data_IF_321899948762
#
_entry.id   IF_321899948762
#
_cell.length_a   1.000
_cell.length_b   1.000
_cell.length_c   1.000
_cell.angle_alpha   90.00
_cell.angle_beta   90.00
_cell.angle_gamma   90.00
#
_symmetry.space_group_name_H-M   'P 1'
#
loop_
_entity.id
_entity.type
_entity.pdbx_description
1 polymer ?
#
# COMPACT_ATOMS: atom_id res chain seq x y z
N UNK A 1 12.71 -3.87 -4.56
CA UNK A 1 11.75 -3.95 -3.07
C UNK A 1 12.03 -5.50 -2.64
N UNK A 2 11.46 -6.22 -3.30
CA UNK A 2 11.39 -7.71 -2.88
C UNK A 2 12.38 -8.19 -2.24
N UNK A 3 13.65 -8.29 -2.87
CA UNK A 3 15.45 -8.56 -2.06
C UNK A 3 15.68 -7.57 -0.87
N UNK A 4 15.10 -5.94 -1.00
CA UNK A 4 15.52 -5.30 0.00
C UNK A 4 14.69 -5.78 1.23
N UNK A 5 13.93 -6.16 1.02
CA UNK A 5 12.82 -6.43 2.28
C UNK A 5 13.51 -7.97 2.93
N UNK A 6 13.98 -8.36 1.98
CA UNK A 6 14.22 -9.96 2.52
C UNK A 6 15.68 -9.52 3.36
N UNK A 7 16.46 -8.68 2.66
CA UNK A 7 17.37 -8.69 3.52
C UNK A 7 17.86 -7.49 4.70
N UNK A 8 16.81 -6.81 4.29
CA UNK A 8 16.76 -5.77 5.31
C UNK A 8 15.06 -5.75 6.41
N UNK A 9 14.30 -6.42 6.76
CA UNK A 9 13.39 -6.43 7.29
C UNK A 9 13.60 -6.50 8.98
N UNK A 10 15.09 -6.87 9.15
CA UNK A 10 14.83 -6.73 11.15
C UNK A 10 15.78 -5.52 11.18
N UNK A 11 16.06 -4.57 10.33
CA UNK A 11 16.59 -3.15 10.67
C UNK A 11 15.92 -2.02 10.88
N UNK A 12 14.74 -2.15 10.99
CA UNK A 12 13.18 -1.21 11.27
C UNK A 12 12.24 -1.83 12.04
N UNK A 13 12.10 -0.87 12.96
CA UNK A 13 10.90 -0.77 14.10
C UNK A 13 9.60 -0.81 12.95
N UNK A 14 9.54 0.13 11.98
CA UNK A 14 8.11 -0.36 11.48
C UNK A 14 8.04 -0.41 9.86
N UNK A 15 7.41 -1.47 9.50
CA UNK A 15 7.66 -1.58 8.19
C UNK A 15 6.54 -1.41 7.39
N UNK A 16 6.51 -0.13 5.98
CA UNK A 16 5.17 0.08 5.37
C UNK A 16 5.97 -0.37 3.67
N UNK A 17 5.16 -1.65 3.44
CA UNK A 17 6.12 -1.53 2.12
C UNK A 17 4.46 -1.92 0.83
N UNK A 18 4.59 -1.58 -0.50
CA UNK A 18 3.93 -1.32 -1.70
C UNK A 18 4.52 -1.75 -2.61
N UNK A 19 5.05 -3.40 -2.82
CA UNK A 19 5.83 -4.18 -3.43
C UNK A 19 4.74 -4.45 -4.79
N UNK A 20 5.77 -4.20 -6.00
CA UNK A 20 5.04 -3.69 -7.43
C UNK A 20 4.82 -5.61 -7.44
N UNK A 21 3.16 -5.48 -8.17
CA UNK A 21 2.66 -6.91 -7.92
C UNK A 21 0.93 -6.89 -8.80
N UNK A 22 1.76 -6.72 -9.97
CA UNK A 22 0.56 -6.38 -11.34
C UNK A 22 0.04 -8.00 -11.75
N UNK A 23 0.65 -9.19 -11.56
CA UNK A 23 -0.26 -10.30 -11.86
C UNK A 23 -1.30 -10.17 -11.01
N UNK A 24 -1.65 -9.82 -9.69
CA UNK A 24 -2.79 -10.00 -8.66
C UNK A 24 -3.83 -8.82 -9.25
N UNK A 25 -3.52 -7.71 -9.74
CA UNK A 25 -4.79 -7.13 -9.86
C UNK A 25 -5.98 -7.28 -10.73
N UNK A 26 -6.75 -6.91 -10.42
CA UNK A 26 -8.14 -6.89 -11.14
C UNK A 26 -8.28 -6.35 -13.06
N UNK A 27 -6.68 -6.11 -13.47
CA UNK A 27 -6.78 -5.51 -15.07
C UNK A 27 -5.94 -6.90 -15.08
N UNK A 28 -6.12 -8.26 -14.61
CA UNK A 28 -6.05 -9.79 -15.15
C UNK A 28 -7.07 -9.83 -16.23
N UNK A 29 -8.23 -9.76 -15.36
CA UNK A 29 -9.47 -9.58 -16.13
C UNK A 29 -9.20 -10.02 -17.86
N UNK A 30 -9.25 -8.04 -17.88
CA UNK A 30 -9.06 -7.55 -19.03
C UNK A 30 -8.07 -7.85 -19.96
N UNK A 31 -6.72 -8.02 -19.23
CA UNK A 31 -5.14 -8.88 -19.97
C UNK A 31 -5.22 -10.25 -20.32
N UNK A 32 -6.16 -10.78 -19.78
CA UNK A 32 -6.80 -12.39 -20.32
C UNK A 32 -7.21 -12.61 -21.14
N UNK A 33 -8.24 -11.75 -21.28
CA UNK A 33 -9.12 -11.30 -22.43
C UNK A 33 -8.56 -10.99 -23.70
N UNK A 34 -7.25 -10.44 -23.75
CA UNK A 34 -6.43 -9.66 -24.74
C UNK A 34 -5.32 -10.63 -25.23
N UNK A 35 -5.25 -12.10 -24.19
CA UNK A 35 -4.29 -13.18 -24.80
C UNK A 35 -3.29 -13.17 -23.68
N UNK A 36 -2.95 -11.98 -23.24
CA UNK A 36 -1.75 -11.99 -21.90
C UNK A 36 -2.51 -12.84 -20.38
N UNK A 37 -1.93 -13.90 -20.65
CA UNK A 37 -1.74 -15.16 -19.66
C UNK A 37 -1.11 -15.03 -18.91
N UNK A 38 -0.58 -15.00 -17.57
CA UNK A 38 0.19 -15.00 -16.70
C UNK A 38 -0.55 -15.60 -15.11
N UNK A 39 0.80 -16.35 -14.05
CA UNK A 39 0.57 -16.59 -13.06
C UNK A 39 0.33 -15.65 -12.12
N UNK A 40 -0.72 -15.28 -11.24
CA UNK A 40 0.11 -15.02 -9.80
C UNK A 40 0.91 -15.09 -9.38
N UNK A 41 2.36 -13.88 -9.33
CA UNK A 41 3.37 -14.26 -8.60
C UNK A 41 3.31 -14.05 -6.95
N UNK A 42 3.62 -15.35 -6.78
CA UNK A 42 3.55 -15.64 -5.19
C UNK A 42 4.69 -14.98 -3.93
N UNK A 43 5.58 -13.94 -4.85
CA UNK A 43 6.68 -12.95 -3.73
C UNK A 43 5.65 -12.23 -2.86
N UNK A 44 4.62 -11.37 -3.48
CA UNK A 44 3.48 -10.88 -2.41
C UNK A 44 3.21 -12.32 -1.00
N UNK A 45 2.97 -13.15 -1.29
CA UNK A 45 2.98 -13.91 -0.05
C UNK A 45 4.00 -14.44 0.80
N UNK A 46 5.05 -14.67 -0.21
CA UNK A 46 6.24 -14.69 0.56
C UNK A 46 6.75 -13.47 1.73
N UNK A 47 6.46 -12.28 1.25
CA UNK A 47 6.68 -11.23 2.03
C UNK A 47 5.90 -10.92 3.42
N UNK A 48 4.27 -11.12 3.01
CA UNK A 48 3.42 -11.13 4.11
C UNK A 48 3.97 -12.35 5.07
N UNK A 49 4.13 -13.63 4.57
CA UNK A 49 4.75 -14.71 5.71
C UNK A 49 5.92 -14.03 6.42
N UNK A 50 6.75 -13.96 5.74
CA UNK A 50 8.43 -13.40 6.36
C UNK A 50 7.73 -12.66 7.69
N UNK A 51 6.91 -11.79 7.17
CA UNK A 51 6.74 -10.31 8.22
C UNK A 51 6.20 -10.84 9.14
N UNK A 52 4.85 -12.18 8.67
CA UNK A 52 3.67 -12.70 9.69
C UNK A 52 4.38 -13.40 10.80
N UNK A 53 5.46 -14.29 10.60
CA UNK A 53 6.57 -15.00 11.32
C UNK A 53 7.59 -14.63 11.66
N UNK A 54 8.42 -13.45 11.23
CA UNK A 54 9.70 -13.45 11.79
C UNK A 54 9.92 -12.08 11.76
N UNK A 55 9.55 -10.93 11.58
CA UNK A 55 9.41 -9.41 12.11
C UNK A 55 8.76 -9.33 12.98
N UNK A 56 9.13 -8.51 14.47
CA UNK A 56 8.80 -8.38 15.75
C UNK A 56 8.65 -6.83 15.48
N UNK A 57 8.86 -5.67 14.59
CA UNK A 57 7.68 -4.89 14.95
C UNK A 57 6.53 -4.46 14.24
N UNK A 58 6.23 -3.60 13.87
CA UNK A 58 5.17 -3.57 13.75
C UNK A 58 4.74 -3.27 11.62
N UNK A 59 4.24 -3.91 10.72
CA UNK A 59 4.13 -4.08 9.92
C UNK A 59 2.58 -3.86 8.56
N UNK A 60 2.72 -3.17 7.72
CA UNK A 60 2.19 -2.73 6.90
C UNK A 60 1.91 -3.43 5.21
N UNK A 61 2.15 -4.32 4.82
CA UNK A 61 1.57 -4.19 3.47
C UNK A 61 0.80 -4.06 2.27
N UNK A 62 0.81 -3.01 1.60
CA UNK A 62 -0.19 -2.73 1.14
C UNK A 62 -0.10 -3.26 -0.65
N UNK A 63 -1.49 -3.75 -1.13
CA UNK A 63 -1.59 -3.72 -2.45
C UNK A 63 -3.18 -3.41 -2.93
N UNK A 64 -2.61 -3.37 -4.35
CA UNK A 64 -4.53 -3.07 -5.34
C UNK A 64 -5.04 -4.71 -4.90
N UNK A 65 -6.47 -4.46 -4.81
CA UNK A 65 -7.34 -5.88 -4.73
C UNK A 65 -7.17 -6.70 -5.89
N UNK A 66 -6.91 -7.89 -5.33
CA UNK A 66 -6.25 -8.84 -6.12
C UNK A 66 -7.81 -9.47 -7.13
N UNK A 67 -8.00 -10.03 -8.44
CA UNK A 67 -8.86 -10.42 -9.37
C UNK A 67 -9.50 -11.60 -8.83
N UNK A 68 -9.09 -12.43 -6.93
CA UNK A 68 -9.25 -13.75 -6.75
C UNK A 68 -9.33 -13.24 -5.36
N UNK A 69 -9.73 -14.53 -4.58
CA UNK A 69 -9.87 -14.49 -3.32
C UNK A 69 -7.98 -14.84 -1.92
N UNK A 70 -7.86 -13.46 -1.79
CA UNK A 70 -6.95 -13.70 -1.21
C UNK A 70 -6.42 -14.41 -0.03
N UNK A 71 -5.15 -15.09 -0.04
CA UNK A 71 -4.64 -16.97 0.48
C UNK A 71 -4.74 -16.02 1.95
N UNK A 72 -4.27 -14.93 2.22
CA UNK A 72 -4.19 -14.62 3.71
C UNK A 72 -5.35 -13.15 3.75
N UNK A 73 -6.19 -13.29 5.00
CA UNK A 73 -6.93 -12.22 4.87
C UNK A 73 -6.71 -11.05 5.22
N UNK A 74 -7.21 -9.60 3.94
CA UNK A 74 -6.68 -8.71 4.14
C UNK A 74 -7.38 -7.29 5.54
N UNK A 75 -6.97 -6.62 5.15
CA UNK A 75 -7.92 -5.88 6.27
C UNK A 75 -8.00 -4.34 4.55
N UNK A 76 -9.47 -3.97 4.38
CA UNK A 76 -9.61 -3.18 3.24
C UNK A 76 -10.24 -2.02 3.29
N UNK A 77 -9.92 -1.68 2.32
CA UNK A 77 -9.66 0.31 2.20
C UNK A 77 -10.02 0.64 1.09
N UNK A 78 -10.94 1.11 0.37
CA UNK A 78 -10.87 1.26 -0.70
C UNK A 78 -10.92 0.37 -1.59
N UNK A 79 -10.01 0.49 -3.05
CA UNK A 79 -9.11 -0.26 -3.98
C UNK A 79 -8.29 -1.67 -3.22
N UNK A 80 -7.66 -0.86 -2.38
CA UNK A 80 -6.39 -1.74 -1.90
C UNK A 80 -6.54 -3.07 -0.32
N UNK A 81 -5.65 -3.42 -0.31
CA UNK A 81 -5.82 -4.56 0.90
C UNK A 81 -4.53 -3.99 1.70
N UNK A 82 -4.99 -4.64 2.99
CA UNK A 82 -3.26 -4.12 3.50
C UNK A 82 -3.60 -5.02 4.23
N UNK A 83 -2.26 -5.98 4.84
CA UNK A 83 -1.88 -7.07 5.40
C UNK A 83 -1.04 -6.15 6.35
N UNK A 84 -1.59 -6.19 7.58
CA UNK A 84 -0.84 -5.14 8.91
C UNK A 84 -1.39 -6.03 10.23
N UNK A 85 -0.42 -6.39 11.22
CA UNK A 85 -0.37 -6.90 12.43
C UNK A 85 -0.86 -6.27 13.58
N UNK A 86 -1.76 -4.62 13.63
CA UNK A 86 -2.37 -4.02 13.85
C UNK A 86 -3.74 -3.28 13.39
N UNK A 87 -5.14 -2.66 13.44
CA UNK A 87 -5.72 -2.26 13.49
C UNK A 87 -5.98 -1.02 12.42
N UNK A 88 -6.26 -1.03 11.29
CA UNK A 88 -5.92 0.15 10.50
C UNK A 88 -7.18 1.17 10.22
N UNK A 89 -6.90 2.52 11.04
CA UNK A 89 -8.27 3.08 11.07
C UNK A 89 -9.43 3.24 9.84
N UNK A 90 -10.17 3.45 10.38
CA UNK A 90 -11.31 3.27 8.90
C UNK A 90 -11.18 4.67 8.45
N UNK A 91 -11.13 4.94 7.00
CA UNK A 91 -10.84 6.01 6.10
C UNK A 91 -11.99 6.59 5.94
N UNK A 92 -13.09 7.76 6.80
CA UNK A 92 -14.25 8.35 6.11
C UNK A 92 -14.08 9.37 5.39
N UNK A 93 -12.92 9.87 4.41
CA UNK A 93 -12.57 11.10 3.57
C UNK A 93 -11.19 10.82 2.87
N UNK A 94 -11.73 9.73 1.75
CA UNK A 94 -10.81 9.43 0.65
C UNK A 94 -10.91 9.77 -0.83
N UNK A 95 -9.38 10.59 -1.41
CA UNK A 95 -9.85 10.38 -2.29
C UNK A 95 -10.10 9.66 -3.39
N UNK A 96 -11.38 9.55 -4.21
CA UNK A 96 -11.16 8.75 -4.61
C UNK A 96 -10.96 8.62 -6.29
N UNK A 97 -10.31 7.72 -6.89
CA UNK A 97 -9.35 7.42 -7.82
C UNK A 97 -10.58 8.34 -9.09
N UNK A 98 -11.64 8.13 -9.06
CA UNK A 98 -12.70 9.19 -9.85
C UNK A 98 -12.56 10.34 -10.01
N UNK A 99 -12.03 10.95 -8.76
CA UNK A 99 -11.05 12.48 -8.64
C UNK A 99 -10.53 12.69 -9.25
N UNK A 100 -9.39 11.81 -9.23
CA UNK A 100 -8.29 12.24 -10.20
C UNK A 100 -8.36 11.97 -11.68
N UNK A 101 -9.33 11.69 -12.16
CA UNK A 101 -10.04 11.20 -13.65
C UNK A 101 -9.86 12.61 -14.17
N UNK A 102 -10.11 12.83 -15.51
CA UNK A 102 -10.16 13.79 -16.50
C UNK A 102 -11.72 13.26 -16.77
N UNK A 103 -12.61 14.39 -17.46
CA UNK A 103 -13.94 14.27 -18.19
C UNK A 103 -13.94 13.24 -19.28
N UNK A 104 -12.90 12.29 -19.70
CA UNK A 104 -12.54 11.25 -20.70
C UNK A 104 -12.04 10.21 -20.29
N UNK A 105 -12.49 10.35 -18.85
CA UNK A 105 -11.63 9.20 -18.14
C UNK A 105 -9.83 8.87 -18.47
N UNK A 106 -9.64 9.96 -19.05
CA UNK A 106 -7.96 9.67 -19.03
C UNK A 106 -7.21 10.82 -17.50
N UNK A 107 -6.10 10.51 -16.96
CA UNK A 107 -6.01 10.42 -15.88
C UNK A 107 -5.60 12.64 -16.24
N UNK A 108 -6.32 13.27 -15.23
CA UNK A 108 -6.00 14.58 -15.03
C UNK A 108 -4.52 14.68 -14.25
N UNK A 109 -3.82 15.03 -14.47
CA UNK A 109 -2.22 15.51 -13.57
C UNK A 109 -2.46 16.61 -12.75
N UNK A 110 -2.70 17.82 -13.28
CA UNK A 110 -3.50 19.21 -12.15
C UNK A 110 -4.22 18.57 -11.50
N UNK A 111 -5.47 17.49 -11.47
CA UNK A 111 -6.22 16.84 -10.43
C UNK A 111 -6.04 16.24 -9.69
N UNK A 112 -5.03 15.14 -9.76
CA UNK A 112 -4.47 14.81 -9.19
C UNK A 112 -2.87 15.61 -8.29
N UNK A 113 -2.53 16.09 -8.59
CA UNK A 113 -1.60 17.18 -8.06
C UNK A 113 -2.18 17.87 -7.11
N UNK A 114 -3.50 18.32 -7.36
CA UNK A 114 -4.19 19.12 -6.15
C UNK A 114 -4.64 18.40 -5.53
N UNK A 115 -5.16 17.15 -5.42
CA UNK A 115 -5.74 16.40 -4.26
C UNK A 115 -5.01 15.77 -3.81
N UNK A 116 -3.49 15.00 -4.13
CA UNK A 116 -2.33 14.70 -3.56
C UNK A 116 -1.54 15.38 -2.41
N UNK A 117 -1.86 16.48 -3.23
CA UNK A 117 -1.00 17.77 -2.19
C UNK A 117 0.63 17.59 -2.76
N UNK A 118 1.06 16.54 -3.89
CA UNK A 118 2.53 16.49 -4.19
C UNK A 118 2.83 17.19 -6.14
N UNK A 119 3.94 18.05 -5.98
CA UNK A 119 4.24 18.71 -7.30
C UNK A 119 5.28 17.61 -7.87
N UNK A 120 5.26 16.63 -8.89
CA UNK A 120 6.47 15.88 -9.64
C UNK A 120 6.92 16.62 -10.86
N UNK A 121 6.54 18.27 -10.87
CA UNK A 121 7.35 19.25 -11.92
C UNK A 121 8.91 19.09 -11.89
N UNK A 122 9.04 19.25 -10.93
CA UNK A 122 10.90 19.28 -10.38
C UNK A 122 11.87 18.20 -10.70
N UNK A 123 11.14 16.92 -10.96
CA UNK A 123 11.86 15.20 -10.98
C UNK A 123 11.82 14.81 -12.48
N UNK A 124 13.00 14.43 -13.14
CA UNK A 124 12.79 14.55 -13.91
C UNK A 124 12.59 12.83 -13.98
N UNK A 125 11.41 12.26 -14.51
CA UNK A 125 11.26 10.97 -14.21
C UNK A 125 9.94 10.77 -15.22
N UNK A 126 9.57 9.20 -16.19
CA UNK A 126 9.22 9.02 -16.82
C UNK A 126 8.00 8.73 -16.44
N UNK A 127 6.63 8.75 -16.94
CA UNK A 127 5.32 8.65 -16.74
C UNK A 127 4.65 9.25 -15.27
N UNK A 128 5.11 10.22 -15.03
CA UNK A 128 4.47 11.14 -13.80
C UNK A 128 3.09 10.96 -13.54
N UNK A 129 2.26 10.74 -14.30
CA UNK A 129 0.77 10.37 -14.44
C UNK A 129 0.97 9.19 -13.87
N UNK A 130 1.51 7.93 -14.14
CA UNK A 130 1.21 6.86 -13.57
C UNK A 130 1.41 7.04 -12.54
N UNK A 131 2.56 7.82 -11.85
CA UNK A 131 3.04 8.14 -10.80
C UNK A 131 2.01 8.24 -9.84
N UNK A 132 1.36 9.81 -10.16
CA UNK A 132 0.23 10.03 -9.23
C UNK A 132 -1.09 9.08 -9.28
N UNK A 133 -1.15 8.33 -10.39
CA UNK A 133 -2.56 7.18 -10.29
C UNK A 133 -2.00 6.07 -9.20
N UNK A 134 -0.68 5.80 -8.90
CA UNK A 134 -0.62 4.99 -7.97
C UNK A 134 -0.06 4.76 -7.04
N UNK A 135 -0.12 6.61 -6.44
CA UNK A 135 -0.04 6.89 -5.10
C UNK A 135 -1.25 6.70 -4.08
N UNK A 136 -0.88 6.08 -3.11
CA UNK A 136 -1.54 6.08 -2.05
C UNK A 136 -2.35 7.54 -1.52
N UNK A 137 -3.70 7.13 -0.97
CA UNK A 137 -4.13 8.81 -0.45
C UNK A 137 -2.87 8.99 0.74
N UNK A 138 -2.23 10.50 0.72
CA UNK A 138 -1.78 10.89 1.95
C UNK A 138 -2.23 10.68 3.32
N UNK A 139 -3.45 10.62 3.08
CA UNK A 139 -4.80 10.54 4.76
C UNK A 139 -4.37 9.44 5.04
N UNK A 140 -4.61 8.32 4.40
CA UNK A 140 -4.43 6.64 4.95
C UNK A 140 -2.79 6.69 5.19
N UNK A 141 -1.53 7.06 4.69
CA UNK A 141 -0.12 7.49 4.84
C UNK A 141 -0.12 7.82 6.10
N UNK A 142 -0.76 9.04 6.57
CA UNK A 142 -0.81 9.73 7.51
C UNK A 142 -1.04 8.68 8.71
N UNK A 143 -2.74 8.11 8.99
CA UNK A 143 -3.67 7.56 9.88
C UNK A 143 -2.76 6.25 9.96
N UNK A 144 -2.08 5.73 8.95
CA UNK A 144 -1.29 4.51 9.50
C UNK A 144 -0.07 4.98 10.76
N UNK A 145 0.41 6.26 10.08
CA UNK A 145 2.03 6.02 10.64
C UNK A 145 1.35 7.30 11.78
N UNK A 146 0.60 7.52 12.25
CA UNK A 146 -0.09 7.74 13.24
C UNK A 146 -0.01 6.88 14.76
N UNK A 147 -0.86 5.91 13.99
CA UNK A 147 -1.68 4.75 14.73
C UNK A 147 -0.32 3.69 15.22
N UNK A 148 1.06 3.71 14.34
CA UNK A 148 1.75 2.96 14.85
C UNK A 148 2.53 3.80 15.67
N UNK A 149 2.86 5.10 15.89
CA UNK A 149 3.04 5.96 17.07
C UNK A 149 2.47 5.96 17.97
N UNK A 150 1.11 5.90 18.12
CA UNK A 150 0.37 5.84 19.27
C UNK A 150 0.46 4.31 19.89
N UNK A 151 0.57 3.47 18.87
CA UNK A 151 1.02 1.76 19.22
C UNK A 151 1.78 1.91 20.36
N UNK A 152 3.17 1.98 19.66
CA UNK A 152 4.36 2.42 20.34
C UNK A 152 4.49 3.33 21.31
N UNK A 153 4.00 4.64 21.24
CA UNK A 153 3.61 5.67 22.65
C UNK A 153 3.14 4.73 23.61
N UNK A 154 2.35 4.01 23.60
CA UNK A 154 1.35 3.05 24.92
C UNK A 154 2.00 1.85 25.11
N UNK A 155 3.11 1.14 24.50
CA UNK A 155 4.02 0.73 24.94
C UNK A 155 5.05 1.03 25.40
N UNK A 156 5.67 2.00 25.51
CA UNK A 156 6.46 2.68 26.40
C UNK A 156 6.45 3.02 27.76
N UNK A 157 4.72 3.82 28.09
CA UNK A 157 4.52 3.85 29.49
C UNK A 157 4.50 2.50 29.76
N UNK A 158 3.68 1.97 29.62
CA UNK A 158 3.32 0.23 30.23
C UNK A 158 4.66 0.02 30.98
N UNK A 159 5.44 -0.01 30.21
CA UNK A 159 6.81 -0.53 30.55
C UNK A 159 7.47 0.11 31.48
N UNK A 160 7.22 1.65 31.75
CA UNK A 160 8.03 2.99 32.39
C UNK A 160 6.99 2.86 33.66
N UNK A 161 5.58 2.32 33.76
CA UNK A 161 4.79 1.98 34.99
C UNK A 161 4.30 0.51 35.63
N UNK A 162 5.34 -0.41 35.38
CA UNK A 162 5.70 -1.39 35.52
C UNK A 162 6.85 -1.74 36.74
N UNK A 163 7.71 -0.18 37.04
CA UNK A 163 8.86 -0.35 37.54
C UNK A 163 8.86 0.66 38.81
#
# INVERSE_FOLDING_TARGET
AHQYLLEHYQEFDFIWCSPPCPTHSIINFTLNSIGVVRYPDMTLYQEIILLQKFFKGKYCIENVKPYYEPLIKPQASGRHYFWANFQIPPLVNRIKHQDMNGTNGGGNKQKAKQLLGFDLSKYDCPKKEKLLRNCVDPLIGKAILDKVLEIESHNQIKQGVLF
#
